data_IF_413789178546
#
_entry.id   IF_413789178546
#
_cell.length_a   1.000
_cell.length_b   1.000
_cell.length_c   1.000
_cell.angle_alpha   90.00
_cell.angle_beta   90.00
_cell.angle_gamma   90.00
#
_symmetry.space_group_name_H-M   'P 1'
#
loop_
_entity.id
_entity.type
_entity.pdbx_description
1 polymer ?
#
# COMPACT_ATOMS: atom_id res chain seq x y z
N UNK A 1 -9.35 -21.72 -8.54
CA UNK A 1 -9.42 -21.67 -6.53
C UNK A 1 -8.87 -20.61 -6.38
N UNK A 2 -7.56 -20.64 -6.76
CA UNK A 2 -6.39 -19.97 -5.94
C UNK A 2 -6.49 -18.30 -5.63
N UNK A 3 -6.62 -17.94 -6.83
CA UNK A 3 -7.27 -16.67 -7.37
C UNK A 3 -8.42 -16.27 -7.27
N UNK A 4 -8.75 -17.18 -7.11
CA UNK A 4 -10.57 -16.88 -6.16
C UNK A 4 -10.03 -16.42 -4.86
N UNK A 5 -9.82 -17.38 -3.76
CA UNK A 5 -9.68 -17.27 -2.94
C UNK A 5 -8.60 -15.88 -2.35
N UNK A 6 -7.48 -15.59 -2.99
CA UNK A 6 -6.33 -14.79 -3.30
C UNK A 6 -8.00 -13.19 -3.16
N UNK A 7 -8.65 -13.37 -3.84
CA UNK A 7 -9.42 -11.95 -4.26
C UNK A 7 -10.60 -12.17 -3.26
N UNK A 8 -11.18 -13.32 -2.65
CA UNK A 8 -11.82 -12.98 -1.37
C UNK A 8 -11.36 -12.64 0.18
N UNK A 9 -9.94 -13.02 0.02
CA UNK A 9 -9.60 -12.95 1.10
C UNK A 9 -8.97 -11.52 1.16
N UNK A 10 -8.22 -10.95 0.07
CA UNK A 10 -7.87 -9.36 -0.24
C UNK A 10 -9.30 -8.54 -0.14
N UNK A 11 -10.85 -8.59 -0.38
CA UNK A 11 -11.62 -8.04 -0.33
C UNK A 11 -12.08 -8.03 1.70
N UNK A 12 -11.86 -8.97 1.78
CA UNK A 12 -12.63 -9.26 3.60
C UNK A 12 -11.20 -8.58 4.42
N UNK A 13 -10.00 -8.78 3.93
CA UNK A 13 -8.66 -7.98 4.62
C UNK A 13 -8.97 -6.41 4.23
N UNK A 14 -9.12 -6.11 3.46
CA UNK A 14 -9.67 -4.70 2.97
C UNK A 14 -10.48 -3.96 3.68
N UNK A 15 -11.59 -4.54 3.59
CA UNK A 15 -12.91 -4.12 4.58
C UNK A 15 -12.52 -3.87 6.14
N UNK A 16 -12.22 -4.85 6.40
CA UNK A 16 -11.33 -4.76 7.63
C UNK A 16 -10.15 -4.26 8.52
N UNK A 17 -9.41 -3.90 7.27
CA UNK A 17 -8.44 -3.03 7.65
C UNK A 17 -8.76 -1.74 7.79
N UNK A 18 -10.07 -1.20 6.78
CA UNK A 18 -10.34 -0.04 6.56
C UNK A 18 -9.97 1.04 7.14
N UNK A 19 -10.44 1.13 8.64
CA UNK A 19 -10.16 1.98 10.05
C UNK A 19 -8.94 1.82 9.85
N UNK A 20 -8.22 1.08 10.86
CA UNK A 20 -6.79 1.13 10.78
C UNK A 20 -5.98 1.78 9.72
N UNK A 21 -6.31 1.73 8.26
CA UNK A 21 -5.21 1.99 7.43
C UNK A 21 -5.68 3.82 6.96
N UNK A 22 -7.35 4.16 7.72
CA UNK A 22 -7.65 5.52 7.39
C UNK A 22 -6.36 5.86 8.34
N UNK A 23 -6.64 5.61 9.47
CA UNK A 23 -5.80 6.76 10.87
C UNK A 23 -4.36 6.25 10.52
N UNK A 24 -3.77 5.66 9.84
CA UNK A 24 -2.62 5.64 9.76
C UNK A 24 -1.98 6.69 8.44
N UNK A 25 -3.31 6.61 7.86
CA UNK A 25 -3.16 7.83 6.33
C UNK A 25 -3.10 9.40 7.08
N UNK A 26 -4.05 9.41 7.85
CA UNK A 26 -4.12 10.64 8.80
C UNK A 26 -3.00 10.96 9.08
N UNK A 27 -2.52 9.80 10.33
CA UNK A 27 -1.42 10.22 10.94
C UNK A 27 0.14 10.88 9.66
N UNK A 28 0.65 10.02 8.82
CA UNK A 28 1.66 10.36 7.78
C UNK A 28 1.25 11.81 7.69
N UNK A 29 -0.54 12.15 7.31
CA UNK A 29 -0.35 13.45 6.72
C UNK A 29 -0.84 14.83 7.74
N UNK A 30 -0.72 14.04 8.48
CA UNK A 30 -0.27 15.11 10.01
C UNK A 30 1.25 15.58 10.61
N UNK A 31 2.45 14.13 10.23
CA UNK A 31 3.41 13.82 10.75
C UNK A 31 4.53 14.47 9.31
N UNK A 32 3.92 14.18 7.87
CA UNK A 32 4.82 14.92 6.53
C UNK A 32 4.45 15.28 5.38
N UNK A 33 4.48 16.12 4.86
CA UNK A 33 3.99 16.50 3.55
C UNK A 33 3.85 15.61 2.45
N UNK A 34 2.93 15.69 1.52
CA UNK A 34 2.71 14.99 0.33
C UNK A 34 2.05 13.71 0.57
N UNK A 35 2.10 12.84 -0.67
CA UNK A 35 1.17 11.66 -0.37
C UNK A 35 1.59 10.76 0.46
N UNK A 36 0.48 9.91 0.90
CA UNK A 36 0.49 9.24 2.19
C UNK A 36 1.26 7.82 1.32
N UNK A 37 0.42 7.21 0.44
CA UNK A 37 1.33 6.30 -0.15
C UNK A 37 2.72 6.32 -1.23
N UNK A 38 3.52 5.35 -0.77
CA UNK A 38 4.83 5.61 -1.41
C UNK A 38 4.67 3.87 -2.42
N UNK A 39 4.98 4.14 -4.37
CA UNK A 39 4.35 3.72 -4.79
C UNK A 39 5.87 2.34 -5.43
N UNK A 40 5.98 1.16 -5.01
CA UNK A 40 7.48 0.36 -5.16
C UNK A 40 7.34 -0.31 -6.45
N UNK A 41 8.03 -0.35 -7.27
CA UNK A 41 8.29 -0.93 -8.34
C UNK A 41 8.31 -2.82 -8.22
N UNK A 42 8.11 -3.58 -8.39
CA UNK A 42 7.99 -4.98 -8.21
C UNK A 42 8.14 -6.53 -9.94
N UNK A 43 8.50 -6.72 -9.53
CA UNK A 43 8.51 -7.64 -10.96
C UNK A 43 7.31 -9.02 -10.17
N UNK A 44 6.39 -9.10 -11.60
CA UNK A 44 5.39 -9.35 -11.14
C UNK A 44 5.08 -11.21 -11.87
N UNK A 45 4.15 -11.72 -11.99
CA UNK A 45 4.07 -12.99 -12.80
C UNK A 45 4.34 -12.56 -14.23
N UNK A 46 5.02 -13.65 -15.00
CA UNK A 46 5.96 -13.37 -16.23
C UNK A 46 6.33 -11.97 -16.51
N UNK A 47 7.19 -11.73 -15.65
CA UNK A 47 8.35 -10.24 -15.41
C UNK A 47 7.61 -9.65 -15.80
N UNK A 48 6.45 -8.87 -15.97
CA UNK A 48 5.40 -7.97 -15.36
C UNK A 48 5.66 -7.19 -14.58
N UNK A 49 6.05 -6.01 -14.64
CA UNK A 49 6.50 -5.21 -13.77
C UNK A 49 4.78 -4.70 -13.24
N UNK A 50 4.53 -4.56 -11.88
CA UNK A 50 3.63 -4.07 -11.17
C UNK A 50 4.14 -2.93 -10.17
N UNK A 51 3.41 -2.43 -9.48
CA UNK A 51 3.47 -1.17 -8.62
C UNK A 51 3.08 -1.26 -7.41
N UNK A 52 3.51 -1.45 -6.04
CA UNK A 52 3.18 -2.18 -5.14
C UNK A 52 2.95 -0.82 -4.38
N UNK A 53 1.65 -0.49 -3.73
CA UNK A 53 1.75 0.57 -2.97
C UNK A 53 1.68 0.33 -1.62
N UNK A 54 2.41 1.10 -0.66
CA UNK A 54 2.86 1.17 0.86
C UNK A 54 2.55 1.93 1.42
N UNK A 55 2.26 2.53 3.20
CA UNK A 55 2.10 3.69 3.49
C UNK A 55 3.71 3.79 3.74
N UNK A 56 3.81 5.26 3.15
CA UNK A 56 5.26 6.08 2.93
C UNK A 56 5.56 5.94 4.78
N UNK A 57 6.49 5.35 4.94
CA UNK A 57 7.51 5.69 6.22
C UNK A 57 8.82 6.69 6.29
N UNK A 58 9.37 7.02 4.95
CA UNK A 58 10.11 8.03 4.59
C UNK A 58 9.99 9.19 4.06
N UNK A 59 10.59 10.41 4.41
CA UNK A 59 10.64 11.50 3.63
C UNK A 59 10.78 11.65 2.37
N UNK A 60 9.73 12.53 2.07
CA UNK A 60 10.06 12.85 -0.35
C UNK A 60 11.36 13.26 -0.61
N UNK A 61 12.13 14.03 0.45
CA UNK A 61 13.58 14.09 0.24
C UNK A 61 14.84 13.31 0.84
N UNK A 62 14.29 12.07 0.68
CA UNK A 62 15.43 11.45 1.79
C UNK A 62 16.42 10.20 0.92
N UNK A 63 17.86 10.82 0.62
CA UNK A 63 18.46 10.04 -0.33
C UNK A 63 18.07 8.03 -0.44
N UNK A 64 18.58 8.29 -1.56
CA UNK A 64 18.49 6.14 -1.40
C UNK A 64 19.13 5.63 -0.50
#
# INVERSE_FOLDING_TARGET
MKRLLDVIFALLSLILLTIPMLAVSILIKLTSRGPVLYWSERVGRFNKIFKMPKFRSMRIDTPP
#
